data_IF_835091908828
#
_entry.id   IF_835091908828
#
_cell.length_a   1.000
_cell.length_b   1.000
_cell.length_c   1.000
_cell.angle_alpha   90.00
_cell.angle_beta   90.00
_cell.angle_gamma   90.00
#
_symmetry.space_group_name_H-M   'P 1'
#
loop_
_entity.id
_entity.type
_entity.pdbx_description
1 polymer ?
#
# COMPACT_ATOMS: atom_id res chain seq x y z
N UNK A 1 -23.17 -13.18 31.06
CA UNK A 1 -23.77 -13.14 30.69
C UNK A 1 -23.32 -11.53 30.12
N UNK A 2 -23.31 -10.12 31.07
CA UNK A 2 -23.01 -9.09 30.78
C UNK A 2 -21.39 -8.47 29.68
N UNK A 3 -20.78 -9.22 30.17
CA UNK A 3 -19.10 -9.44 29.82
C UNK A 3 -19.36 -10.15 28.79
N UNK A 4 -19.85 -10.76 28.45
CA UNK A 4 -19.66 -11.67 26.95
C UNK A 4 -20.96 -10.80 25.74
N UNK A 5 -21.91 -10.28 25.85
CA UNK A 5 -22.44 -9.12 25.84
C UNK A 5 -21.91 -7.87 24.79
N UNK A 6 -20.92 -7.21 25.96
CA UNK A 6 -20.14 -6.16 25.55
C UNK A 6 -19.22 -6.92 24.75
N UNK A 7 -18.16 -8.28 24.93
CA UNK A 7 -17.28 -8.34 23.88
C UNK A 7 -17.80 -8.92 22.74
N UNK A 8 -19.13 -9.31 22.69
CA UNK A 8 -19.66 -9.55 20.83
C UNK A 8 -20.14 -7.89 20.54
N UNK A 9 -20.81 -7.02 21.56
CA UNK A 9 -20.52 -5.77 20.88
C UNK A 9 -19.55 -5.40 19.86
N UNK A 10 -18.13 -5.23 20.26
CA UNK A 10 -17.06 -4.99 19.92
C UNK A 10 -16.42 -5.81 19.10
N UNK A 11 -16.88 -7.43 19.22
CA UNK A 11 -16.64 -8.15 17.53
C UNK A 11 -17.80 -7.53 16.26
N UNK A 12 -18.85 -7.39 16.70
CA UNK A 12 -20.09 -6.69 15.83
C UNK A 12 -19.98 -6.06 15.37
N UNK A 13 -18.73 -4.87 15.62
CA UNK A 13 -18.48 -3.58 15.33
C UNK A 13 -18.14 -3.41 13.49
N UNK A 14 -19.22 -3.59 12.51
CA UNK A 14 -19.45 -3.30 11.17
C UNK A 14 -18.16 -2.26 10.28
N UNK A 15 -17.76 -2.92 9.45
CA UNK A 15 -16.45 -2.06 9.19
C UNK A 15 -17.49 -0.93 8.29
N UNK A 16 -16.41 0.12 8.60
CA UNK A 16 -17.19 1.39 7.53
C UNK A 16 -16.84 1.05 6.55
N UNK A 17 -17.96 2.24 5.51
CA UNK A 17 -18.09 1.81 4.27
C UNK A 17 -17.29 2.75 3.47
N UNK A 18 -16.44 2.59 2.73
CA UNK A 18 -15.18 4.16 2.53
C UNK A 18 -15.97 4.25 0.90
N UNK A 19 -15.88 4.81 0.24
CA UNK A 19 -15.46 5.04 -1.37
C UNK A 19 -14.10 4.74 -1.92
N UNK A 20 -14.37 4.27 -3.49
CA UNK A 20 -12.88 3.81 -4.38
C UNK A 20 -11.90 5.46 -3.84
N UNK A 21 -10.96 4.94 -4.11
CA UNK A 21 -9.59 5.31 -4.03
C UNK A 21 -9.18 6.34 -5.23
N UNK A 22 -8.72 7.28 -5.28
CA UNK A 22 -8.41 8.14 -6.38
C UNK A 22 -6.88 7.82 -6.90
N UNK A 23 -6.90 7.31 -7.53
CA UNK A 23 -5.09 6.80 -8.43
C UNK A 23 -3.99 7.90 -7.66
N UNK A 24 -2.96 7.89 -7.31
CA UNK A 24 -2.68 8.77 -7.02
C UNK A 24 -1.24 9.25 -8.55
N UNK A 25 -1.17 10.29 -8.73
CA UNK A 25 -0.57 10.43 -9.93
C UNK A 25 0.30 12.07 -9.85
N UNK A 26 0.91 12.25 -8.68
CA UNK A 26 1.51 13.58 -8.40
C UNK A 26 2.98 13.42 -8.87
N UNK A 27 3.85 14.36 -9.09
CA UNK A 27 4.80 13.70 -9.83
C UNK A 27 6.02 15.49 -8.95
N UNK A 28 6.83 15.10 -8.50
CA UNK A 28 7.63 15.50 -7.17
C UNK A 28 9.40 16.53 -8.42
N UNK A 29 9.84 15.36 -8.81
CA UNK A 29 10.52 16.36 -9.87
C UNK A 29 10.51 15.40 -10.78
N UNK A 30 11.27 16.03 -12.25
CA UNK A 30 12.15 15.34 -13.41
C UNK A 30 13.17 15.66 -13.22
N UNK A 31 13.81 15.00 -13.77
CA UNK A 31 15.51 14.83 -13.78
C UNK A 31 15.95 14.18 -14.75
N UNK A 32 16.23 15.01 -15.88
CA UNK A 32 16.59 14.83 -17.40
C UNK A 32 18.70 14.18 -17.34
N UNK A 33 18.80 14.57 -16.37
CA UNK A 33 20.75 14.08 -16.56
C UNK A 33 20.39 12.66 -15.85
N UNK A 34 19.07 11.82 -15.27
CA UNK A 34 19.12 10.54 -14.82
C UNK A 34 18.56 9.71 -15.53
N UNK A 35 17.95 10.25 -17.13
CA UNK A 35 17.20 9.63 -17.87
C UNK A 35 18.54 8.54 -18.30
N UNK A 36 17.91 6.59 -18.11
CA UNK A 36 18.72 5.90 -18.45
C UNK A 36 19.94 5.53 -18.35
N UNK A 37 20.02 6.23 -16.96
CA UNK A 37 21.32 5.83 -15.70
C UNK A 37 20.60 4.36 -15.31
N UNK A 38 19.56 4.00 -14.83
CA UNK A 38 19.33 2.84 -14.58
C UNK A 38 18.06 1.98 -15.77
N UNK A 39 18.05 0.64 -15.45
CA UNK A 39 17.45 0.08 -15.85
C UNK A 39 16.13 0.03 -15.74
N UNK A 40 15.59 -0.17 -14.11
CA UNK A 40 14.61 -0.38 -13.59
C UNK A 40 14.07 0.59 -12.52
N UNK A 41 12.99 0.74 -12.46
CA UNK A 41 12.07 1.57 -11.45
C UNK A 41 12.67 1.43 -10.07
N UNK A 42 12.82 2.19 -9.35
CA UNK A 42 13.22 2.52 -7.68
C UNK A 42 12.21 2.83 -7.01
N UNK A 43 12.27 1.88 -5.75
CA UNK A 43 11.07 2.35 -4.88
C UNK A 43 11.99 2.68 -3.96
N UNK A 44 11.38 4.02 -3.18
CA UNK A 44 12.18 4.50 -1.83
C UNK A 44 10.79 4.55 -0.87
N UNK A 45 11.20 3.68 0.26
CA UNK A 45 10.27 3.53 1.54
C UNK A 45 10.93 4.47 2.50
N UNK A 46 10.07 5.29 3.36
CA UNK A 46 10.28 5.44 4.49
C UNK A 46 10.27 4.49 5.40
N UNK A 47 11.22 4.10 6.44
CA UNK A 47 10.83 3.13 7.16
C UNK A 47 10.71 3.43 8.82
N UNK A 48 10.59 4.94 9.15
CA UNK A 48 10.68 5.29 10.16
C UNK A 48 8.93 4.68 11.06
N UNK A 49 9.64 4.38 12.42
CA UNK A 49 8.92 4.09 13.61
C UNK A 49 7.75 4.86 14.06
N UNK A 50 6.32 4.09 13.85
CA UNK A 50 5.31 4.63 14.10
C UNK A 50 4.32 6.25 13.69
N UNK A 51 4.94 5.93 12.22
CA UNK A 51 4.31 6.71 11.20
C UNK A 51 3.57 5.70 10.34
N UNK A 52 2.10 6.40 10.67
CA UNK A 52 0.61 5.52 9.92
C UNK A 52 1.27 5.49 8.46
N UNK A 53 0.55 4.12 8.00
CA UNK A 53 0.86 3.55 6.81
C UNK A 53 0.29 4.56 5.64
N UNK A 54 -0.71 5.01 6.01
CA UNK A 54 -1.46 5.86 5.20
C UNK A 54 -0.75 7.01 4.87
N UNK A 55 -0.18 7.68 5.67
CA UNK A 55 0.71 8.95 5.38
C UNK A 55 2.56 8.84 5.30
N UNK A 56 3.00 7.32 5.42
CA UNK A 56 4.51 7.13 5.37
C UNK A 56 4.76 7.94 4.00
N UNK A 57 5.92 8.28 3.65
CA UNK A 57 6.41 8.77 2.65
C UNK A 57 6.99 7.35 1.63
N UNK A 58 6.59 7.05 0.39
CA UNK A 58 6.85 6.43 -0.64
C UNK A 58 6.89 6.95 -1.95
N UNK A 59 7.84 6.66 -2.71
CA UNK A 59 8.37 7.26 -3.91
C UNK A 59 9.09 6.37 -4.74
N UNK A 60 8.54 6.79 -6.29
CA UNK A 60 8.98 5.71 -7.13
C UNK A 60 9.84 6.88 -8.42
N UNK A 61 11.36 6.00 -8.70
CA UNK A 61 11.82 6.99 -9.49
C UNK A 61 11.71 5.93 -10.21
N UNK A 62 11.41 6.16 -11.38
CA UNK A 62 11.12 5.81 -12.74
C UNK A 62 12.70 6.18 -13.93
N UNK A 63 12.76 5.34 -14.71
CA UNK A 63 14.17 5.45 -15.33
C UNK A 63 13.86 6.35 -16.28
N UNK A 64 12.80 7.06 -16.57
CA UNK A 64 12.98 8.51 -17.10
C UNK A 64 13.88 9.63 -16.72
N UNK A 65 13.95 9.42 -15.50
CA UNK A 65 14.61 10.55 -14.60
C UNK A 65 13.30 10.95 -13.70
N UNK A 66 12.15 10.44 -13.96
CA UNK A 66 10.99 11.19 -13.00
C UNK A 66 10.54 10.76 -11.52
N UNK A 67 11.00 10.98 -10.55
CA UNK A 67 10.45 11.38 -9.16
C UNK A 67 9.06 11.47 -9.05
N UNK A 68 8.32 10.43 -8.66
CA UNK A 68 6.66 10.56 -8.26
C UNK A 68 6.34 9.54 -7.13
N UNK A 69 5.20 9.97 -6.57
CA UNK A 69 4.49 9.36 -5.44
C UNK A 69 4.53 7.73 -6.02
N UNK A 70 4.34 6.77 -4.71
CA UNK A 70 4.29 5.33 -5.40
C UNK A 70 2.72 5.39 -5.57
N UNK A 71 2.06 4.63 -6.62
CA UNK A 71 0.73 4.11 -6.63
C UNK A 71 0.22 3.29 -5.62
N UNK A 72 -0.80 3.35 -5.16
CA UNK A 72 -1.23 2.50 -3.99
C UNK A 72 -0.94 1.43 -3.96
N UNK A 73 -0.94 0.20 -5.21
CA UNK A 73 -0.57 -0.83 -4.95
C UNK A 73 1.18 -1.15 -4.60
N UNK A 74 1.89 -0.14 -5.05
CA UNK A 74 3.26 -0.25 -4.57
C UNK A 74 3.50 0.57 -3.33
N UNK A 75 2.57 1.04 -2.81
CA UNK A 75 2.30 1.49 -1.10
C UNK A 75 1.88 0.01 -0.35
N UNK A 76 1.09 -0.18 -0.52
CA UNK A 76 0.60 -1.37 -0.34
C UNK A 76 1.36 -2.65 0.10
N UNK A 77 1.99 -2.97 -1.05
CA UNK A 77 3.17 -3.95 -1.00
C UNK A 77 3.96 -3.44 -0.44
N UNK A 78 5.10 -2.45 -0.64
CA UNK A 78 5.95 -1.63 0.40
C UNK A 78 6.01 -1.84 1.66
N UNK A 79 4.08 -1.80 2.17
CA UNK A 79 4.33 -1.24 3.38
C UNK A 79 4.12 -2.83 3.95
N UNK A 80 3.67 -3.82 3.34
CA UNK A 80 3.68 -5.28 3.32
C UNK A 80 4.81 -5.93 4.01
N UNK A 81 5.99 -4.99 2.65
CA UNK A 81 7.55 -5.96 3.21
C UNK A 81 8.03 -5.31 4.61
N UNK A 82 7.78 -4.31 4.69
CA UNK A 82 8.53 -3.59 5.87
C UNK A 82 8.23 -3.24 7.20
N UNK A 83 6.36 -3.65 6.82
CA UNK A 83 5.74 -3.57 8.27
C UNK A 83 4.48 -4.38 7.90
N UNK A 84 5.04 -5.52 7.69
CA UNK A 84 4.15 -7.06 7.98
C UNK A 84 3.01 -7.01 8.96
N UNK A 85 1.86 -7.36 7.85
CA UNK A 85 0.51 -7.35 9.24
C UNK A 85 0.15 -9.04 9.12
N UNK A 86 -0.38 -9.37 10.30
CA UNK A 86 -0.91 -10.83 10.53
C UNK A 86 -2.04 -10.85 9.28
N UNK A 87 -1.77 -11.84 8.38
CA UNK A 87 -3.23 -12.57 7.69
C UNK A 87 -2.94 -11.92 6.48
N UNK A 88 -1.70 -11.17 5.95
CA UNK A 88 -1.43 -9.99 4.76
C UNK A 88 -1.27 -11.13 3.84
N UNK A 89 -0.83 -11.12 2.83
CA UNK A 89 0.07 -11.97 1.52
C UNK A 89 0.37 -10.73 0.82
N UNK A 90 1.85 -10.77 0.11
CA UNK A 90 2.38 -10.05 -0.81
C UNK A 90 1.52 -9.91 -1.90
N UNK A 91 1.33 -11.41 -2.77
CA UNK A 91 0.92 -11.84 -3.60
C UNK A 91 -0.61 -11.93 -3.48
N UNK A 92 -1.50 -11.54 -4.96
CA UNK A 92 -3.29 -11.75 -4.49
C UNK A 92 -3.31 -13.26 -4.66
N UNK A 93 -3.72 -13.37 -3.10
CA UNK A 93 -4.08 -15.02 -3.30
C UNK A 93 -5.27 -15.85 -4.52
N UNK A 94 -4.93 -17.17 -4.75
CA UNK A 94 -5.77 -17.57 -6.14
C UNK A 94 -7.13 -17.82 -5.50
N UNK A 95 -7.57 -17.65 -4.25
CA UNK A 95 -8.97 -18.01 -3.92
C UNK A 95 -9.77 -16.80 -4.55
N UNK A 96 -9.36 -15.64 -4.71
CA UNK A 96 -9.92 -13.92 -5.42
C UNK A 96 -10.07 -14.42 -7.16
N UNK A 97 -9.10 -15.30 -7.66
CA UNK A 97 -9.30 -15.60 -9.44
C UNK A 97 -10.64 -16.09 -9.42
N UNK A 98 -11.29 -15.57 -10.54
CA UNK A 98 -12.54 -15.87 -10.95
C UNK A 98 -12.90 -17.34 -10.96
N UNK A 99 -12.26 -18.17 -10.90
CA UNK A 99 -12.35 -19.90 -11.03
C UNK A 99 -12.82 -19.96 -9.78
N UNK A 100 -12.02 -19.53 -8.57
CA UNK A 100 -12.15 -19.67 -7.51
C UNK A 100 -13.23 -18.91 -6.41
N UNK A 101 -14.36 -18.49 -7.13
CA UNK A 101 -14.99 -17.06 -6.13
C UNK A 101 -16.10 -17.84 -6.60
N UNK A 102 -16.40 -18.70 -7.11
CA UNK A 102 -17.95 -19.11 -7.33
C UNK A 102 -18.22 -19.84 -6.20
#
# INVERSE_FOLDING_TARGET
>A
MKKAAQRAETILQMPPVMKERKPITEVISRDLALTRHDTCKLIITDITFGLSDRTRPIFTREPDGTLRHATWEERTRMNEIYNPQPGRKLKTPKMFEDEYLK
#
